data_IF_013914462914
#
_entry.id   IF_013914462914
#
_cell.length_a   1.000
_cell.length_b   1.000
_cell.length_c   1.000
_cell.angle_alpha   90.00
_cell.angle_beta   90.00
_cell.angle_gamma   90.00
#
_symmetry.space_group_name_H-M   'P 1'
#
loop_
_entity.id
_entity.type
_entity.pdbx_description
1 polymer ?
#
# COMPACT_ATOMS: atom_id res chain seq x y z
N UNK A 1 15.63 -12.22 -45.77
CA UNK A 1 15.27 -12.53 -44.52
C UNK A 1 14.24 -12.24 -44.62
N UNK A 2 13.55 -13.23 -44.18
CA UNK A 2 12.11 -13.17 -42.97
C UNK A 2 11.84 -11.99 -42.83
N UNK A 3 10.99 -10.79 -43.15
CA UNK A 3 10.30 -10.13 -42.74
C UNK A 3 9.62 -10.29 -41.56
N UNK A 4 10.25 -10.98 -40.34
CA UNK A 4 9.54 -11.34 -39.32
C UNK A 4 8.68 -9.71 -38.84
N UNK A 5 7.69 -9.12 -38.93
CA UNK A 5 6.73 -8.45 -38.20
C UNK A 5 6.71 -8.72 -36.95
N UNK A 6 7.14 -7.68 -36.17
CA UNK A 6 7.38 -7.87 -34.65
C UNK A 6 5.96 -7.45 -34.27
N UNK A 7 5.81 -8.51 -33.34
CA UNK A 7 4.04 -8.55 -32.75
C UNK A 7 4.01 -7.52 -31.59
N UNK A 8 2.80 -7.12 -31.75
CA UNK A 8 2.24 -5.96 -30.87
C UNK A 8 2.55 -6.17 -29.43
N UNK A 9 2.58 -7.30 -28.76
CA UNK A 9 2.69 -7.43 -27.72
C UNK A 9 3.64 -9.34 -27.56
N UNK A 10 4.19 -9.55 -26.70
CA UNK A 10 4.63 -11.07 -26.21
C UNK A 10 4.97 -11.11 -24.79
N UNK A 11 5.31 -12.21 -24.49
CA UNK A 11 5.29 -13.08 -22.97
C UNK A 11 6.63 -12.83 -23.45
N UNK A 12 7.89 -13.13 -22.34
CA UNK A 12 9.08 -13.49 -22.15
C UNK A 12 8.91 -15.14 -21.35
N UNK A 13 9.14 -15.90 -21.98
CA UNK A 13 8.99 -17.06 -20.93
C UNK A 13 9.92 -17.07 -19.82
N UNK A 14 11.07 -16.58 -20.00
CA UNK A 14 12.13 -16.94 -19.00
C UNK A 14 11.33 -16.15 -17.73
N UNK A 15 11.06 -14.92 -17.73
CA UNK A 15 10.30 -13.83 -16.86
C UNK A 15 8.77 -13.88 -16.37
N UNK A 16 8.30 -14.43 -17.45
CA UNK A 16 6.52 -14.47 -17.51
C UNK A 16 6.22 -12.87 -17.71
N UNK A 17 6.92 -12.35 -18.08
CA UNK A 17 6.58 -10.28 -18.24
C UNK A 17 6.01 -10.75 -19.44
N UNK A 18 5.02 -9.58 -19.65
CA UNK A 18 4.33 -9.74 -20.95
C UNK A 18 5.40 -7.84 -21.35
N UNK A 19 5.47 -7.73 -22.84
CA UNK A 19 5.94 -6.61 -23.45
C UNK A 19 5.42 -6.21 -24.36
N UNK A 20 5.03 -4.62 -24.61
CA UNK A 20 4.43 -4.25 -25.74
C UNK A 20 5.32 -3.61 -26.56
N UNK A 21 5.03 -3.71 -27.97
CA UNK A 21 6.07 -2.88 -28.74
C UNK A 21 5.18 -1.19 -28.90
N UNK A 22 6.83 -0.52 -28.53
CA UNK A 22 6.21 1.24 -28.80
C UNK A 22 7.70 1.37 -29.09
N UNK A 23 7.23 1.94 -30.81
CA UNK A 23 8.12 2.30 -31.99
C UNK A 23 8.79 1.04 -32.24
N UNK A 24 10.23 0.93 -32.54
CA UNK A 24 11.44 -0.03 -32.76
C UNK A 24 12.05 -0.88 -31.54
N UNK A 25 11.18 -0.72 -30.26
CA UNK A 25 11.13 -1.80 -29.31
C UNK A 25 10.46 -2.46 -28.58
N UNK A 26 10.51 -2.86 -27.54
CA UNK A 26 9.62 -3.28 -26.22
C UNK A 26 9.72 -2.91 -25.02
N UNK A 27 8.84 -2.51 -24.44
CA UNK A 27 8.50 -1.91 -23.06
C UNK A 27 8.01 -2.99 -22.20
N UNK A 28 8.18 -2.95 -20.98
CA UNK A 28 7.68 -4.44 -20.54
C UNK A 28 6.70 -3.55 -19.54
N UNK A 29 5.48 -4.47 -19.58
CA UNK A 29 4.30 -4.16 -18.69
C UNK A 29 4.38 -3.93 -17.19
N UNK A 30 5.48 -3.86 -16.35
CA UNK A 30 5.62 -3.37 -14.86
C UNK A 30 4.70 -2.33 -14.49
N UNK A 31 3.46 -3.05 -13.54
CA UNK A 31 2.79 -2.11 -12.93
C UNK A 31 2.80 -2.95 -11.45
N UNK A 32 3.01 -1.70 -10.81
CA UNK A 32 2.35 -2.13 -9.84
C UNK A 32 1.31 -2.67 -9.25
N UNK A 33 1.17 -3.43 -8.27
CA UNK A 33 0.16 -3.85 -7.32
C UNK A 33 -1.01 -2.99 -7.13
N UNK A 34 -2.69 -3.63 -7.39
CA UNK A 34 -3.72 -2.60 -6.98
C UNK A 34 -3.42 -2.61 -5.39
N UNK A 35 -3.46 -1.46 -4.45
CA UNK A 35 -3.21 -1.21 -3.47
C UNK A 35 -5.03 -1.74 -2.49
N UNK A 36 -4.97 -2.39 -1.74
CA UNK A 36 -6.09 -3.45 -0.93
C UNK A 36 -7.37 -1.85 -0.89
N UNK A 37 -6.86 -0.88 -0.72
CA UNK A 37 -7.47 0.15 0.06
C UNK A 37 -7.35 1.89 -0.38
N UNK A 38 -7.86 2.23 -0.20
CA UNK A 38 -7.99 3.92 -0.38
C UNK A 38 -7.94 4.59 0.63
N UNK A 39 -7.85 5.80 0.93
CA UNK A 39 -8.10 6.59 1.85
C UNK A 39 -7.21 7.68 2.34
N UNK A 40 -7.30 8.68 3.09
CA UNK A 40 -6.38 9.63 3.68
C UNK A 40 -6.10 9.09 5.12
N UNK A 41 -4.55 9.25 5.05
CA UNK A 41 -3.82 8.58 6.40
C UNK A 41 -3.87 9.74 7.44
N UNK A 42 -4.53 9.63 8.59
CA UNK A 42 -4.80 10.53 9.66
C UNK A 42 -3.46 10.55 11.06
N UNK A 43 -3.61 11.28 11.58
CA UNK A 43 -2.60 11.11 12.51
C UNK A 43 -1.65 9.88 13.24
N UNK A 44 -2.54 9.40 13.33
CA UNK A 44 -2.01 7.52 14.03
C UNK A 44 -1.01 7.02 12.55
N UNK A 45 -1.96 6.85 11.56
CA UNK A 45 -1.53 6.26 10.50
C UNK A 45 0.02 7.02 10.18
N UNK A 46 0.28 8.63 10.68
CA UNK A 46 1.54 9.30 9.86
C UNK A 46 2.49 8.99 11.33
N UNK A 47 1.93 9.01 12.38
CA UNK A 47 2.80 8.47 13.62
C UNK A 47 3.49 7.03 13.11
N UNK A 48 2.76 5.94 12.86
CA UNK A 48 3.06 4.79 12.69
C UNK A 48 4.16 4.57 11.02
N UNK A 49 4.39 5.84 10.45
CA UNK A 49 4.83 6.00 9.17
C UNK A 49 6.12 6.30 9.25
N UNK A 50 6.24 7.37 10.07
CA UNK A 50 7.49 7.84 10.87
C UNK A 50 8.51 6.90 11.58
N UNK A 51 7.23 5.88 12.29
CA UNK A 51 8.09 4.93 13.06
C UNK A 51 8.94 4.26 12.16
N UNK A 52 8.02 3.74 11.08
CA UNK A 52 8.60 2.78 10.25
C UNK A 52 9.74 3.20 9.17
N UNK A 53 9.85 4.28 9.15
CA UNK A 53 10.60 5.08 8.32
C UNK A 53 11.87 5.09 8.79
N UNK A 54 12.14 5.14 10.16
CA UNK A 54 12.86 5.67 11.32
C UNK A 54 13.29 4.45 11.54
N UNK A 55 12.82 3.05 12.18
CA UNK A 55 13.26 2.32 12.92
C UNK A 55 12.82 0.79 12.04
N UNK A 56 12.35 0.82 10.75
CA UNK A 56 11.51 -0.52 10.18
C UNK A 56 11.82 -0.05 8.97
N UNK A 57 13.13 0.14 8.18
CA UNK A 57 12.96 0.20 6.59
C UNK A 57 12.94 -0.86 6.16
N UNK A 58 13.07 -2.14 6.66
CA UNK A 58 12.65 -3.30 5.58
C UNK A 58 11.59 -3.07 5.42
N UNK A 59 10.86 -3.64 6.62
CA UNK A 59 9.30 -3.87 6.14
C UNK A 59 8.32 -2.54 5.40
N UNK A 60 9.23 -0.94 5.95
CA UNK A 60 8.75 -0.01 5.12
C UNK A 60 8.47 -0.61 3.79
N UNK A 61 9.88 -0.48 3.31
CA UNK A 61 10.46 -1.09 2.07
C UNK A 61 9.83 -1.94 1.24
N UNK A 62 9.44 -3.54 1.85
CA UNK A 62 8.54 -4.60 1.21
C UNK A 62 7.04 -3.81 1.24
N UNK A 63 6.69 -2.86 2.07
CA UNK A 63 5.30 -2.36 1.73
C UNK A 63 5.22 -1.64 1.00
N UNK A 64 5.98 -1.17 0.27
CA UNK A 64 5.53 -0.06 -0.47
C UNK A 64 6.00 -0.51 -1.76
N UNK A 65 6.53 -1.19 -2.05
CA UNK A 65 7.12 -1.81 -3.11
C UNK A 65 6.12 -2.83 -3.66
N UNK A 66 5.05 -3.38 -2.71
CA UNK A 66 3.79 -4.24 -2.60
C UNK A 66 2.35 -3.15 -2.66
N UNK A 67 2.91 -2.38 -2.99
CA UNK A 67 1.63 -1.12 -3.13
C UNK A 67 0.67 -1.16 -1.70
N UNK A 68 1.34 -1.99 -0.45
CA UNK A 68 0.22 -2.35 0.86
C UNK A 68 0.05 -1.26 1.53
N UNK A 69 1.47 -0.67 2.19
CA UNK A 69 1.84 0.46 2.61
C UNK A 69 0.88 1.36 3.05
N UNK A 70 -0.07 1.85 2.20
CA UNK A 70 -1.05 2.53 2.50
C UNK A 70 -2.15 2.12 3.32
N UNK A 71 -2.62 0.62 2.92
CA UNK A 71 -3.73 0.33 3.53
C UNK A 71 -3.54 -0.31 4.92
N UNK A 72 -2.09 -0.61 4.91
CA UNK A 72 -2.27 -1.06 6.42
C UNK A 72 -1.59 0.36 6.94
N UNK A 73 -1.26 1.75 6.61
CA UNK A 73 -1.36 2.56 7.17
C UNK A 73 -2.49 3.06 7.82
N UNK A 74 -3.97 2.50 7.33
CA UNK A 74 -5.55 3.07 7.42
C UNK A 74 -5.79 1.92 7.95
N UNK A 75 -5.31 0.93 8.27
CA UNK A 75 -5.62 -0.22 9.51
C UNK A 75 -5.50 -0.03 10.47
N UNK A 76 -4.18 0.40 10.70
CA UNK A 76 -3.73 1.08 12.40
C UNK A 76 -4.41 2.28 12.40
N UNK A 77 -4.76 3.51 11.40
CA UNK A 77 -5.07 4.19 12.19
C UNK A 77 -7.01 4.07 12.44
N UNK A 78 -7.39 2.82 12.18
CA UNK A 78 -9.26 2.87 12.42
C UNK A 78 -8.90 1.92 13.79
N UNK A 79 -7.90 0.89 14.12
CA UNK A 79 -7.56 0.43 14.96
C UNK A 79 -6.98 1.59 16.07
N UNK A 80 -6.27 2.51 16.13
CA UNK A 80 -6.13 3.43 16.66
C UNK A 80 -7.31 4.55 17.39
N UNK A 81 -7.80 4.79 16.35
CA UNK A 81 -9.48 5.26 17.07
C UNK A 81 -10.30 4.47 17.87
N UNK A 82 -10.70 3.52 17.16
CA UNK A 82 -11.39 2.12 17.73
C UNK A 82 -10.85 1.85 19.59
N UNK A 83 -9.78 1.62 19.60
CA UNK A 83 -8.91 1.75 21.27
C UNK A 83 -9.50 2.91 21.85
N UNK A 84 -8.66 4.21 21.51
CA UNK A 84 -9.10 5.88 21.71
C UNK A 84 -10.76 5.62 22.35
N UNK A 85 -11.68 5.57 21.44
CA UNK A 85 -13.00 5.68 21.68
C UNK A 85 -13.59 4.86 22.99
N UNK A 86 -12.64 3.92 22.90
CA UNK A 86 -13.01 2.52 24.12
C UNK A 86 -12.50 3.21 25.15
N UNK A 87 -11.32 3.46 25.05
CA UNK A 87 -10.46 3.73 26.30
C UNK A 87 -11.25 5.59 26.83
N UNK A 88 -11.77 6.28 26.25
CA UNK A 88 -12.45 7.66 26.19
C UNK A 88 -13.87 7.36 27.79
N UNK A 89 -14.53 6.50 26.39
CA UNK A 89 -15.54 5.82 27.43
C UNK A 89 -15.79 4.97 28.58
N UNK A 90 -14.64 3.81 28.72
CA UNK A 90 -14.40 3.29 29.95
C UNK A 90 -14.04 4.62 31.10
N UNK A 91 -13.13 5.45 30.60
CA UNK A 91 -12.71 6.55 31.80
C UNK A 91 -13.79 7.47 32.48
N UNK A 92 -14.76 7.66 31.25
CA UNK A 92 -15.89 8.69 31.59
C UNK A 92 -16.78 7.49 32.59
N UNK A 93 -17.16 6.43 32.31
CA UNK A 93 -17.76 5.75 33.29
C UNK A 93 -16.93 5.30 34.61
N UNK A 94 -15.82 5.14 34.66
CA UNK A 94 -15.33 5.35 35.90
C UNK A 94 -14.73 6.53 36.63
N UNK A 95 -15.17 7.90 35.77
CA UNK A 95 -15.58 9.42 36.58
C UNK A 95 -16.52 9.54 36.64
N UNK A 96 -17.78 9.01 36.47
CA UNK A 96 -18.94 9.33 36.31
C UNK A 96 -20.08 10.67 35.42
N UNK A 97 -18.41 10.95 34.22
CA UNK A 97 -19.02 11.67 33.99
C UNK A 97 -19.88 11.07 32.41
N UNK A 98 -21.01 11.64 32.23
CA UNK A 98 -21.81 10.78 31.30
C UNK A 98 -21.18 11.02 29.60
N UNK A 99 -20.40 10.21 29.30
CA UNK A 99 -20.21 11.21 27.69
C UNK A 99 -21.55 10.66 27.02
N UNK A 100 -22.06 11.92 26.06
CA UNK A 100 -22.75 12.02 25.09
C UNK A 100 -22.35 11.12 23.59
#
# INVERSE_FOLDING_TARGET
MENKELKERFIDERTGIEYTLQGDYYIPNIAMPKARRTGNIGKYGILKLNYMKKYKIPEYTEMLLNNELKSYLLDIEDECKEKLTTLIKQMAEKENIYSP
#
